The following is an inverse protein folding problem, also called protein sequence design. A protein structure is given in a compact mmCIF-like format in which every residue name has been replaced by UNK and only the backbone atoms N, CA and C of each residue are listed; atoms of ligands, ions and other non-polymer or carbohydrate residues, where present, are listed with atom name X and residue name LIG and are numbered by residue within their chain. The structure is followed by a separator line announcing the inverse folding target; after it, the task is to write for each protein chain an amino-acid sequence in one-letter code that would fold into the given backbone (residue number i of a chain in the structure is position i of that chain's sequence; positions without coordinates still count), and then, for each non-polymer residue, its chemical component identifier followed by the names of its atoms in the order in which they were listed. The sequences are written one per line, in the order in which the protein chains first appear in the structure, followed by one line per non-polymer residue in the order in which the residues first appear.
data_IF_429710537320
#
_entry.id   IF_429710537320
#
_cell.length_a   1.000
_cell.length_b   1.000
_cell.length_c   1.000
_cell.angle_alpha   90.00
_cell.angle_beta   90.00
_cell.angle_gamma   90.00
#
_symmetry.space_group_name_H-M   'P 1'
#
loop_
_entity.id
_entity.type
_entity.pdbx_description
1 polymer ?
#
# COMPACT_ATOMS: atom_id res chain seq x y z
N UNK A 1 -12.53 22.55 -6.07
CA UNK A 1 -11.68 21.39 -5.50
C UNK A 1 -10.52 20.89 -6.66
N UNK A 2 -9.75 21.36 -6.11
CA UNK A 2 -8.51 20.66 -6.64
C UNK A 2 -8.58 19.52 -6.63
N UNK A 3 -8.25 18.38 -7.92
CA UNK A 3 -8.72 16.82 -7.78
C UNK A 3 -7.35 16.62 -7.08
N UNK A 4 -7.59 15.78 -6.15
CA UNK A 4 -6.39 14.42 -5.46
C UNK A 4 -4.79 14.00 -6.18
N UNK A 5 -4.15 13.84 -5.70
CA UNK A 5 -3.22 13.10 -6.42
C UNK A 5 -2.81 11.85 -6.17
N UNK A 6 -3.73 10.93 -6.75
CA UNK A 6 -3.32 9.10 -6.77
C UNK A 6 -2.13 9.14 -6.98
N UNK A 7 -1.50 7.71 -5.86
CA UNK A 7 -0.24 6.80 -5.91
C UNK A 7 -1.43 5.57 -5.99
N UNK A 8 -0.90 4.54 -6.83
CA UNK A 8 -1.44 2.96 -6.47
C UNK A 8 0.15 2.25 -6.11
N UNK A 9 0.27 1.47 -5.57
CA UNK A 9 1.23 0.47 -5.12
C UNK A 9 0.51 -0.80 -5.33
N UNK A 10 0.78 -1.95 -6.29
CA UNK A 10 0.47 -3.19 -6.24
C UNK A 10 1.29 -4.33 -6.31
N UNK A 11 0.55 -5.47 -5.22
CA UNK A 11 1.53 -6.60 -4.89
C UNK A 11 0.54 -7.66 -5.87
N UNK A 12 1.35 -8.65 -6.45
CA UNK A 12 0.88 -10.03 -6.53
C UNK A 12 0.62 -10.66 -5.66
N UNK A 13 -0.75 -11.88 -5.69
CA UNK A 13 -0.35 -12.53 -4.83
C UNK A 13 -0.50 -14.63 -5.25
N UNK A 14 -0.25 -13.94 -6.82
CA UNK A 14 0.31 -15.52 -7.72
C UNK A 14 1.52 -15.95 -6.69
N UNK A 15 1.39 -17.24 -6.39
CA UNK A 15 2.18 -17.87 -5.68
C UNK A 15 2.76 -17.49 -4.67
N UNK A 16 1.93 -16.88 -3.78
CA UNK A 16 2.17 -16.42 -2.32
C UNK A 16 1.89 -17.43 -1.69
N UNK A 17 2.76 -17.53 -0.47
CA UNK A 17 2.58 -18.82 0.96
C UNK A 17 1.18 -18.70 0.72
N UNK A 18 0.48 -19.73 1.59
CA UNK A 18 -0.99 -19.70 2.03
C UNK A 18 -1.34 -19.20 2.95
N UNK A 19 -2.27 -18.32 3.10
CA UNK A 19 -2.40 -17.64 4.75
C UNK A 19 -1.67 -15.90 4.09
N UNK A 20 -1.30 -16.26 3.24
CA UNK A 20 -1.03 -14.44 2.31
C UNK A 20 -2.10 -13.57 3.07
N UNK A 21 -3.01 -13.76 2.29
CA UNK A 21 -4.61 -12.71 2.45
C UNK A 21 -4.99 -12.64 3.77
N UNK A 22 -5.18 -13.78 4.93
CA UNK A 22 -5.64 -13.75 6.27
C UNK A 22 -4.36 -12.44 6.88
N UNK A 23 -2.90 -12.91 6.57
CA UNK A 23 -2.24 -11.95 7.18
C UNK A 23 -2.19 -10.60 6.50
N UNK A 24 -2.49 -10.56 5.52
CA UNK A 24 -2.54 -8.87 5.00
C UNK A 24 -3.85 -8.17 5.89
N UNK A 25 -4.59 -9.07 5.60
CA UNK A 25 -6.06 -8.20 5.91
C UNK A 25 -5.48 -8.12 7.88
N UNK A 26 -5.01 -8.64 8.19
CA UNK A 26 -4.30 -8.44 10.14
C UNK A 26 -3.56 -7.34 9.91
N UNK A 27 -2.72 -7.46 9.78
CA UNK A 27 -1.91 -6.08 9.32
C UNK A 27 -2.24 -4.72 9.02
N UNK A 28 -3.65 -4.62 7.84
CA UNK A 28 -4.20 -3.80 7.10
C UNK A 28 -5.00 -3.19 8.46
N UNK A 29 -5.59 -3.98 9.09
CA UNK A 29 -6.57 -3.78 10.47
C UNK A 29 -6.08 -3.32 11.72
N UNK A 30 -4.82 -4.09 11.75
CA UNK A 30 -4.10 -3.62 13.31
C UNK A 30 -2.84 -2.74 13.16
N UNK A 31 -2.39 -2.65 11.71
CA UNK A 31 -0.97 -1.38 11.61
C UNK A 31 -1.45 -0.51 10.81
N UNK A 32 -1.46 -1.24 9.99
CA UNK A 32 -1.96 0.07 8.24
C UNK A 32 -2.39 1.39 8.34
N UNK A 33 -3.84 0.84 9.20
CA UNK A 33 -5.10 1.96 9.05
C UNK A 33 -4.25 2.80 10.51
N UNK A 34 -3.74 2.23 11.60
CA UNK A 34 -3.26 3.18 12.26
C UNK A 34 -2.10 4.35 11.96
N UNK A 35 -1.21 3.53 11.03
CA UNK A 35 0.31 4.11 10.43
C UNK A 35 -0.26 5.26 9.51
N UNK A 36 -1.12 4.94 8.57
CA UNK A 36 -1.54 5.79 7.61
C UNK A 36 -3.12 7.06 7.93
N UNK A 37 -3.50 6.67 9.09
CA UNK A 37 -4.53 7.81 9.62
C UNK A 37 -3.82 9.28 10.49
N UNK A 38 -2.43 9.22 10.49
CA UNK A 38 -1.92 10.22 11.05
C UNK A 38 -0.91 10.82 10.19
N UNK A 39 -1.06 10.52 8.71
CA UNK A 39 -0.04 10.98 7.64
C UNK A 39 -0.20 12.33 6.90
N UNK A 40 0.14 13.65 7.26
CA UNK A 40 0.37 14.75 6.61
C UNK A 40 0.29 15.00 5.48
N UNK A 41 -0.29 15.35 4.55
CA UNK A 41 -0.66 15.49 2.95
C UNK A 41 -1.90 14.66 2.95
N UNK A 42 -1.75 13.09 3.55
CA UNK A 42 -2.83 12.28 2.61
C UNK A 42 -3.96 12.23 2.90
N UNK A 43 -4.58 12.56 2.21
CA UNK A 43 -6.56 13.01 2.47
C UNK A 43 -7.52 11.53 2.39
N UNK A 44 -6.75 10.68 1.88
CA UNK A 44 -6.88 9.40 1.89
C UNK A 44 -6.07 8.31 1.52
N UNK A 45 -5.91 6.92 2.36
CA UNK A 45 -5.60 5.89 1.47
C UNK A 45 -6.89 4.21 1.82
N UNK A 46 -6.98 3.62 0.94
CA UNK A 46 -7.66 2.55 1.07
C UNK A 46 -6.26 1.47 0.38
N UNK A 47 -7.27 0.17 0.87
CA UNK A 47 -6.35 -1.39 0.80
C UNK A 47 -7.97 -1.76 -0.42
N UNK A 48 -7.14 -2.41 -1.36
CA UNK A 48 -8.32 -3.76 -2.05
C UNK A 48 -7.00 -5.10 -2.57
N UNK A 49 -7.93 -5.97 -2.36
CA UNK A 49 -7.70 -7.17 -2.63
C UNK A 49 -8.60 -7.89 -3.25
N UNK A 50 -7.33 -8.83 -4.24
CA UNK A 50 -8.69 -10.14 -5.19
C UNK A 50 -7.29 -11.26 -4.50
N UNK A 51 -7.97 -12.02 -3.92
CA UNK A 51 -7.58 -13.34 -3.29
C UNK A 51 -7.08 -14.04 -4.84
N UNK A 52 -5.70 -14.56 -4.52
CA UNK A 52 -5.04 -15.12 -5.51
C UNK A 52 -4.37 -14.58 -6.30
N UNK A 53 -4.62 -13.28 -6.54
CA UNK A 53 -4.49 -12.35 -7.71
C UNK A 53 -3.65 -11.46 -7.85
N UNK A 54 -4.29 -10.56 -7.02
CA UNK A 54 -3.23 -9.13 -6.07
C UNK A 54 -3.44 -8.16 -4.79
N UNK A 55 -2.97 -7.45 -4.69
CA UNK A 55 -3.81 -6.63 -3.25
C UNK A 55 -2.42 -5.06 -3.61
N UNK A 56 -3.27 -4.45 -3.85
CA UNK A 56 -3.23 -2.68 -3.63
C UNK A 56 -3.14 -1.93 -2.18
N UNK A 57 -2.95 -1.06 -2.38
CA UNK A 57 -2.57 -0.07 -1.51
C UNK A 57 -2.81 1.22 -2.22
N UNK A 58 -3.82 1.70 -2.29
CA UNK A 58 -4.10 3.60 -2.93
C UNK A 58 -4.38 4.78 -2.55
N UNK A 59 -3.60 5.41 -2.20
CA UNK A 59 -3.09 6.90 -1.70
C UNK A 59 -3.40 7.81 -2.18
N UNK A 60 -4.32 8.55 -2.06
CA UNK A 60 -4.62 10.06 -2.39
C UNK A 60 -4.16 11.11 -1.78
N UNK A 61 -3.29 11.82 -2.15
CA UNK A 61 -2.84 12.92 -1.73
C UNK A 61 -3.41 14.69 -1.99
N UNK A 62 -2.83 15.61 -1.25
CA UNK A 62 -3.45 16.70 -1.33
C UNK A 62 -2.57 17.35 -2.19
N UNK A 63 -1.29 17.08 -2.05
CA UNK A 63 -0.43 18.30 -3.07
C UNK A 63 0.68 17.26 -4.04
N UNK A 64 0.94 17.83 -5.21
CA UNK A 64 1.53 16.56 -6.43
C UNK A 64 2.91 16.42 -5.59
N UNK A 65 3.96 17.42 -4.89
CA UNK A 65 5.11 17.26 -3.92
C UNK A 65 5.10 16.00 -2.56
N UNK A 66 4.02 15.91 -2.46
CA UNK A 66 3.68 15.19 -1.30
C UNK A 66 3.56 13.74 -1.73
N UNK A 67 3.06 13.52 -3.16
CA UNK A 67 2.55 12.50 -3.66
C UNK A 67 4.40 12.10 -3.88
N UNK A 68 4.59 12.62 -4.70
CA UNK A 68 6.08 12.72 -5.30
C UNK A 68 7.23 12.23 -4.43
N UNK A 69 7.35 12.57 -3.42
CA UNK A 69 8.14 12.35 -2.20
C UNK A 69 7.86 11.25 -1.88
N UNK A 70 6.58 10.79 -1.33
CA UNK A 70 6.26 9.54 -0.78
C UNK A 70 6.70 8.07 -1.97
N UNK A 71 6.13 8.38 -3.10
CA UNK A 71 6.30 7.67 -4.34
C UNK A 71 8.00 7.78 -4.17
N UNK A 72 8.93 7.99 -4.09
CA UNK A 72 10.31 8.12 -4.00
C UNK A 72 10.81 7.26 -2.70
N UNK A 73 10.37 7.79 -1.87
CA UNK A 73 10.53 6.91 -0.54
C UNK A 73 10.09 5.82 -0.54
N UNK A 74 8.75 5.42 -0.87
CA UNK A 74 8.22 4.00 -1.13
C UNK A 74 9.07 3.25 -2.29
N UNK A 75 9.32 3.58 -3.27
CA UNK A 75 10.06 2.77 -4.00
C UNK A 75 11.55 2.64 -3.52
N UNK A 76 12.12 3.18 -2.93
CA UNK A 76 13.52 2.89 -1.72
C UNK A 76 13.33 1.64 -1.47
N UNK A 77 12.10 1.25 -0.66
CA UNK A 77 11.89 -0.02 0.13
C UNK A 77 10.66 -0.73 -0.23
N UNK A 78 10.33 -0.85 -0.98
CA UNK A 78 9.36 -1.19 -1.56
C UNK A 78 9.11 -2.76 -1.49
N UNK A 79 10.35 -3.26 -1.48
CA UNK A 79 10.58 -4.88 -1.73
C UNK A 79 10.88 -5.32 -0.22
N UNK A 80 11.00 -4.51 0.81
CA UNK A 80 11.44 -4.16 2.14
C UNK A 80 9.95 -4.21 2.76
N UNK A 81 9.10 -3.62 2.27
CA UNK A 81 7.73 -3.58 2.72
C UNK A 81 7.16 -4.53 3.37
N UNK A 82 6.12 -4.11 4.60
CA UNK A 82 6.00 -5.18 5.69
C UNK A 82 4.88 -6.18 4.48
N UNK A 83 4.21 -5.51 3.59
CA UNK A 83 3.41 -6.08 2.23
C UNK A 83 4.28 -7.09 1.51
N UNK A 84 5.84 -6.23 1.06
CA UNK A 84 6.35 -7.49 0.46
C UNK A 84 6.69 -8.27 1.61
N UNK A 85 7.22 -8.81 2.58
CA UNK A 85 7.36 -9.66 3.34
C UNK A 85 5.72 -10.65 3.33
N UNK A 86 4.85 -10.19 4.00
CA UNK A 86 4.35 -11.04 4.23
C UNK A 86 3.83 -12.10 2.69
N UNK A 87 3.74 -11.28 1.36
CA UNK A 87 3.62 -11.68 0.16
C UNK A 87 5.01 -12.90 -0.14
N UNK A 88 6.20 -12.48 0.34
CA UNK A 88 7.33 -12.68 -0.49
C UNK A 88 7.54 -12.54 -1.91
N UNK A 89 7.25 -11.08 -2.22
CA UNK A 89 7.48 -10.45 -3.32
C UNK A 89 7.21 -8.89 -3.36
N UNK A 90 8.10 -7.91 -4.33
CA UNK A 90 8.03 -6.47 -4.33
C UNK A 90 7.17 -6.64 -5.27
N UNK A 91 6.20 -4.78 -4.85
CA UNK A 91 5.13 -4.59 -5.90
C UNK A 91 5.96 -4.61 -7.43
N UNK A 92 4.61 -4.95 -8.03
CA UNK A 92 4.91 -4.35 -9.83
C UNK A 92 5.02 -3.18 -9.97
#
# INVERSE_FOLDING_TARGET
MSAGYGLSVRWSLEGAAGGAEQSLREYVVGTSMARFAVREGLAFKTWRMRAGQWFDGIYVWDSRDARDVFAESFAAEAAESPVSRLIGSPPR
#
